data_IF_206901467543
#
_entry.id   IF_206901467543
#
_cell.length_a   1.000
_cell.length_b   1.000
_cell.length_c   1.000
_cell.angle_alpha   90.00
_cell.angle_beta   90.00
_cell.angle_gamma   90.00
#
_symmetry.space_group_name_H-M   'P 1'
#
loop_
_entity.id
_entity.type
_entity.pdbx_description
1 polymer ?
#
# COMPACT_ATOMS: atom_id res chain seq x y z
N UNK A 1 15.71 4.15 9.18
CA UNK A 1 16.72 3.22 10.14
C UNK A 1 16.09 1.97 10.25
N UNK A 2 16.31 1.29 9.26
CA UNK A 2 16.33 -0.08 9.04
C UNK A 2 16.76 -1.26 10.18
N UNK A 3 17.77 -1.01 10.79
CA UNK A 3 18.82 -1.84 11.61
C UNK A 3 18.11 -1.18 13.41
N UNK A 4 17.69 -0.27 14.01
CA UNK A 4 17.36 0.36 14.68
C UNK A 4 18.38 0.63 15.10
N UNK A 5 19.31 1.36 14.95
CA UNK A 5 20.79 2.22 15.58
C UNK A 5 20.61 3.42 15.60
N UNK A 6 19.62 3.79 15.88
CA UNK A 6 19.28 5.43 16.04
C UNK A 6 20.00 6.21 14.83
N UNK A 7 20.48 5.22 13.27
CA UNK A 7 21.16 6.49 12.39
C UNK A 7 20.31 5.93 10.96
N UNK A 8 19.81 7.03 10.21
CA UNK A 8 19.91 7.11 9.01
C UNK A 8 21.27 7.31 8.38
N UNK A 9 21.08 6.24 7.21
CA UNK A 9 22.47 5.53 6.38
C UNK A 9 22.09 6.09 4.89
N UNK A 10 22.44 6.33 4.08
CA UNK A 10 22.24 6.57 2.53
C UNK A 10 22.00 5.36 2.35
N UNK A 11 22.51 4.01 2.68
CA UNK A 11 21.60 2.88 2.26
C UNK A 11 19.70 3.16 2.07
N UNK A 12 20.15 3.05 3.61
CA UNK A 12 18.62 3.36 4.20
C UNK A 12 17.44 4.28 3.51
N UNK A 13 17.76 5.76 3.29
CA UNK A 13 17.39 6.48 2.39
C UNK A 13 16.81 6.13 1.00
N UNK A 14 18.16 5.74 0.34
CA UNK A 14 17.57 4.84 -0.71
C UNK A 14 17.09 4.07 -0.96
N UNK A 15 16.48 2.94 0.09
CA UNK A 15 15.66 2.01 0.30
C UNK A 15 14.40 2.45 0.11
N UNK A 16 14.23 3.68 1.44
CA UNK A 16 13.18 4.05 1.69
C UNK A 16 12.49 5.24 0.42
N UNK A 17 13.06 5.96 0.00
CA UNK A 17 12.94 6.79 -1.63
C UNK A 17 12.52 5.59 -2.46
N UNK A 18 13.27 4.47 -2.59
CA UNK A 18 13.10 3.48 -3.78
C UNK A 18 11.50 2.86 -3.62
N UNK A 19 11.39 2.62 -2.42
CA UNK A 19 10.01 1.49 -1.94
C UNK A 19 8.33 2.43 -1.88
N UNK A 20 9.18 3.96 -1.35
CA UNK A 20 8.21 5.34 -1.00
C UNK A 20 7.38 5.37 -2.36
N UNK A 21 8.71 5.46 -3.77
CA UNK A 21 8.33 6.01 -5.29
C UNK A 21 7.48 5.19 -5.68
N UNK A 22 7.83 3.53 -5.29
CA UNK A 22 7.73 2.29 -6.01
C UNK A 22 5.65 2.79 -5.96
N UNK A 23 5.35 2.53 -3.98
CA UNK A 23 4.43 2.70 -3.44
C UNK A 23 3.20 3.79 -4.24
N UNK A 24 3.55 4.87 -4.12
CA UNK A 24 3.20 6.08 -5.06
C UNK A 24 2.91 6.49 -6.00
N UNK A 25 4.23 5.53 -7.00
CA UNK A 25 4.33 5.93 -8.32
C UNK A 25 3.80 4.62 -9.00
N UNK A 26 3.36 3.85 -8.36
CA UNK A 26 2.83 2.52 -8.92
C UNK A 26 3.73 1.58 -9.61
N UNK A 27 5.53 1.74 -9.14
CA UNK A 27 6.18 0.55 -9.61
C UNK A 27 6.58 1.56 -11.14
N UNK A 28 5.69 2.63 -11.59
CA UNK A 28 6.18 3.32 -13.13
C UNK A 28 7.65 4.30 -12.64
N UNK A 29 7.82 4.57 -11.92
CA UNK A 29 9.36 5.13 -11.24
C UNK A 29 10.35 4.61 -10.14
N UNK A 30 11.38 4.50 -11.11
CA UNK A 30 12.79 3.52 -10.29
C UNK A 30 13.86 4.87 -9.96
N UNK A 31 13.44 5.60 -8.76
CA UNK A 31 14.43 6.58 -8.49
C UNK A 31 15.84 6.16 -8.27
N UNK A 32 17.38 6.38 -7.97
CA UNK A 32 18.54 6.48 -8.44
C UNK A 32 19.07 7.51 -6.82
N UNK A 33 19.14 7.07 -6.17
CA UNK A 33 20.73 7.61 -5.01
C UNK A 33 22.15 7.96 -5.31
N UNK A 34 22.61 9.23 -6.29
CA UNK A 34 24.13 9.24 -6.45
C UNK A 34 24.68 9.80 -5.76
N UNK A 35 26.04 9.68 -5.48
CA UNK A 35 26.80 8.80 -5.88
C UNK A 35 26.73 7.58 -4.72
N UNK A 36 26.99 6.27 -4.98
CA UNK A 36 27.19 5.30 -4.73
C UNK A 36 27.89 4.68 -3.14
N UNK A 37 28.50 5.91 -3.41
CA UNK A 37 30.17 5.80 -2.30
C UNK A 37 29.69 6.60 -1.17
N UNK A 38 30.36 5.65 -0.07
CA UNK A 38 29.75 5.77 1.04
C UNK A 38 28.11 5.48 1.68
N UNK A 39 27.59 4.26 1.16
CA UNK A 39 26.44 4.24 1.45
C UNK A 39 25.88 4.09 3.07
N UNK A 40 26.93 3.32 3.78
CA UNK A 40 26.55 3.20 4.94
C UNK A 40 27.39 4.71 5.98
N UNK A 41 27.60 5.84 5.68
CA UNK A 41 27.71 6.79 5.96
C UNK A 41 25.87 7.54 6.97
N UNK A 42 26.25 7.57 7.87
CA UNK A 42 25.10 8.97 8.55
C UNK A 42 24.54 9.62 8.18
N UNK A 43 23.22 10.35 8.24
CA UNK A 43 22.92 11.11 7.38
C UNK A 43 22.26 12.11 8.65
N UNK A 44 21.29 11.69 9.08
CA UNK A 44 20.63 11.96 10.18
C UNK A 44 20.38 11.15 11.26
N UNK A 45 20.72 11.62 12.57
CA UNK A 45 19.66 10.36 13.75
C UNK A 45 18.56 10.25 13.24
N UNK A 46 18.10 8.99 14.00
CA UNK A 46 16.78 8.34 13.47
C UNK A 46 15.21 9.05 14.25
N UNK A 47 14.36 8.94 13.64
CA UNK A 47 13.02 9.90 14.28
C UNK A 47 12.70 8.97 15.35
N UNK A 48 11.96 9.45 16.20
CA UNK A 48 11.60 9.38 17.45
C UNK A 48 10.59 8.08 17.22
N UNK A 49 10.01 7.08 17.85
CA UNK A 49 8.99 5.95 17.92
C UNK A 49 7.95 6.32 17.35
N UNK A 50 6.91 5.92 16.87
CA UNK A 50 5.34 6.34 16.24
C UNK A 50 4.72 6.43 18.06
N UNK A 51 4.22 7.86 18.08
CA UNK A 51 3.36 8.45 19.07
C UNK A 51 2.39 7.06 19.27
N UNK A 52 1.62 6.96 20.50
CA UNK A 52 1.04 5.74 21.18
C UNK A 52 -0.25 5.38 20.46
N UNK A 53 -0.63 6.78 19.59
CA UNK A 53 -2.01 6.51 19.00
C UNK A 53 -1.42 6.85 17.69
N UNK A 54 -2.01 6.26 16.31
CA UNK A 54 -1.80 6.95 15.04
C UNK A 54 -2.34 8.07 14.85
N UNK A 55 -1.91 9.33 13.93
CA UNK A 55 -2.87 10.60 13.91
C UNK A 55 -3.81 10.14 12.65
N UNK A 56 -4.88 10.98 12.51
CA UNK A 56 -5.74 10.23 11.49
C UNK A 56 -5.57 10.66 10.16
N UNK A 57 -5.11 9.92 9.17
CA UNK A 57 -4.98 10.14 7.95
C UNK A 57 -5.44 11.47 7.59
N UNK A 58 -4.46 12.50 6.74
CA UNK A 58 -5.37 13.56 5.84
C UNK A 58 -6.47 13.54 5.34
N UNK A 59 -7.14 15.18 5.24
CA UNK A 59 -7.98 14.72 4.14
C UNK A 59 -7.53 14.29 2.84
N UNK A 60 -8.03 14.05 1.63
CA UNK A 60 -7.40 13.82 0.54
C UNK A 60 -8.16 14.76 -0.56
N UNK A 61 -7.49 15.82 -1.66
CA UNK A 61 -7.68 16.81 -2.14
C UNK A 61 -8.32 15.88 -3.56
N UNK A 62 -9.63 15.75 -3.47
CA UNK A 62 -10.60 15.02 -4.88
C UNK A 62 -10.51 16.12 -6.07
N UNK A 63 -10.65 15.82 -7.05
CA UNK A 63 -11.16 16.61 -8.60
C UNK A 63 -12.23 15.80 -9.15
N UNK A 64 -13.29 16.17 -9.02
CA UNK A 64 -14.74 15.11 -9.66
C UNK A 64 -15.07 16.11 -10.94
N UNK A 65 -14.28 15.08 -12.17
CA UNK A 65 -14.87 15.16 -13.55
C UNK A 65 -16.80 14.63 -13.81
N UNK A 66 -17.16 15.16 -14.77
CA UNK A 66 -18.21 14.88 -15.20
C UNK A 66 -19.69 14.99 -14.35
N UNK A 67 -19.71 15.35 -13.13
CA UNK A 67 -20.78 15.91 -12.42
C UNK A 67 -21.04 17.06 -12.46
N UNK A 68 -22.14 17.64 -12.15
CA UNK A 68 -22.72 19.29 -12.02
C UNK A 68 -22.01 19.58 -10.56
N UNK A 69 -22.38 20.97 -10.37
CA UNK A 69 -21.53 21.58 -9.28
C UNK A 69 -22.89 20.98 -7.90
N UNK A 70 -23.58 21.18 -7.59
CA UNK A 70 -24.91 20.36 -7.15
C UNK A 70 -24.41 18.84 -6.53
N UNK A 71 -24.39 18.32 -7.48
CA UNK A 71 -23.79 16.59 -7.40
C UNK A 71 -22.20 16.23 -6.68
N UNK A 72 -21.64 17.12 -7.18
CA UNK A 72 -20.10 17.46 -6.35
C UNK A 72 -20.31 17.95 -4.92
N UNK A 73 -21.01 18.99 -4.45
CA UNK A 73 -21.26 19.12 -3.21
C UNK A 73 -21.84 18.17 -2.27
N UNK A 74 -22.62 17.14 -3.03
CA UNK A 74 -23.58 16.65 -2.23
C UNK A 74 -22.31 14.83 -2.15
N UNK A 75 -21.31 14.88 -3.41
CA UNK A 75 -20.74 13.67 -3.22
C UNK A 75 -19.56 14.42 -1.51
N UNK A 76 -18.95 15.28 -1.30
CA UNK A 76 -17.95 15.68 -0.83
C UNK A 76 -18.33 15.64 0.69
N UNK A 77 -19.67 15.91 0.99
CA UNK A 77 -20.70 15.55 2.40
C UNK A 77 -20.89 14.12 2.54
N UNK A 78 -21.23 13.13 1.61
CA UNK A 78 -21.37 11.54 1.38
C UNK A 78 -20.15 10.93 2.20
N UNK A 79 -18.90 11.63 1.22
CA UNK A 79 -17.38 10.62 1.30
C UNK A 79 -17.06 11.30 2.59
N UNK A 80 -16.39 10.65 3.41
CA UNK A 80 -15.53 11.43 4.62
C UNK A 80 -13.98 11.03 4.45
N UNK A 81 -13.10 12.19 4.38
CA UNK A 81 -11.76 12.14 4.36
C UNK A 81 -11.62 12.53 3.01
N UNK A 82 -12.33 13.36 2.46
CA UNK A 82 -11.99 14.26 1.39
C UNK A 82 -12.32 15.89 0.98
N UNK A 83 -11.17 16.53 0.64
CA UNK A 83 -11.93 17.77 -0.04
C UNK A 83 -11.66 18.21 -1.07
N UNK A 84 -12.28 19.33 -1.11
CA UNK A 84 -12.32 19.58 -2.46
C UNK A 84 -10.90 20.52 -3.10
N UNK A 85 -10.48 20.00 -4.46
CA UNK A 85 -8.71 20.32 -5.13
C UNK A 85 -9.22 22.22 -5.23
N UNK A 86 -8.30 22.71 -4.52
CA UNK A 86 -8.31 24.08 -5.04
C UNK A 86 -8.10 24.33 -6.46
N UNK A 87 -8.31 25.64 -7.11
CA UNK A 87 -7.76 25.99 -8.02
C UNK A 87 -6.15 26.19 -7.76
N UNK A 88 -5.42 25.19 -9.24
CA UNK A 88 -4.26 25.64 -9.51
C UNK A 88 -3.41 24.36 -8.54
N UNK A 89 -4.11 23.59 -7.36
CA UNK A 89 -3.78 22.61 -6.63
C UNK A 89 -3.77 21.17 -7.38
N UNK A 90 -2.48 20.39 -7.42
CA UNK A 90 -2.68 19.18 -8.01
C UNK A 90 -3.70 18.23 -7.07
N UNK A 91 -4.79 17.19 -7.67
CA UNK A 91 -5.41 16.80 -6.53
C UNK A 91 -4.61 15.57 -6.26
N UNK A 92 -4.89 14.96 -4.87
CA UNK A 92 -4.31 13.35 -4.72
C UNK A 92 -5.14 12.55 -5.51
N UNK A 93 -6.20 12.60 -5.81
CA UNK A 93 -7.09 11.72 -6.72
C UNK A 93 -8.03 12.60 -7.66
N UNK A 94 -8.64 11.87 -8.82
CA UNK A 94 -9.23 12.89 -10.35
C UNK A 94 -10.19 11.77 -10.09
N UNK A 95 -11.77 11.86 -9.95
CA UNK A 95 -12.86 10.94 -10.27
C UNK A 95 -13.54 11.34 -11.59
N UNK A 96 -13.24 10.43 -12.66
CA UNK A 96 -13.64 10.32 -13.83
C UNK A 96 -15.16 9.81 -14.32
N UNK A 97 -15.73 10.58 -13.72
CA UNK A 97 -17.67 9.73 -13.39
C UNK A 97 -17.94 9.41 -14.62
N UNK A 98 -17.58 9.95 -16.12
CA UNK A 98 -18.34 9.63 -17.44
C UNK A 98 -17.19 8.28 -17.60
N UNK A 99 -16.28 8.13 -17.49
CA UNK A 99 -14.99 7.15 -17.38
C UNK A 99 -15.82 5.99 -16.67
N UNK A 100 -15.95 6.21 -15.31
CA UNK A 100 -15.97 5.27 -14.02
C UNK A 100 -14.34 5.03 -13.62
N UNK A 101 -13.39 6.07 -13.88
CA UNK A 101 -12.25 5.77 -13.68
C UNK A 101 -11.71 6.58 -12.19
N UNK A 102 -11.46 6.22 -11.30
CA UNK A 102 -10.25 7.03 -10.01
C UNK A 102 -8.34 7.04 -11.09
N UNK A 103 -7.94 8.30 -11.07
CA UNK A 103 -6.83 8.32 -11.92
C UNK A 103 -5.75 9.14 -10.54
N UNK A 104 -4.64 9.13 -10.29
CA UNK A 104 -3.90 9.91 -9.50
C UNK A 104 -3.67 10.92 -10.13
N UNK A 105 -2.82 12.09 -9.51
CA UNK A 105 -2.97 13.67 -9.35
C UNK A 105 -1.99 13.72 -10.89
N UNK A 106 -1.41 13.01 -11.46
CA UNK A 106 -0.56 12.34 -12.57
C UNK A 106 -0.99 12.28 -13.92
N UNK A 107 -2.29 11.61 -13.63
CA UNK A 107 -3.40 11.34 -14.52
C UNK A 107 -3.22 9.53 -14.55
N UNK A 108 -2.50 8.65 -14.16
CA UNK A 108 -2.33 7.34 -14.14
C UNK A 108 -3.79 6.65 -13.15
N UNK A 109 -4.92 5.78 -14.57
CA UNK A 109 -5.70 5.47 -13.33
C UNK A 109 -4.81 4.19 -12.30
N UNK A 110 -5.63 4.69 -11.16
CA UNK A 110 -5.47 3.65 -10.11
C UNK A 110 -6.71 2.90 -9.55
N UNK A 111 -7.83 3.60 -10.14
CA UNK A 111 -8.85 2.35 -9.79
C UNK A 111 -9.80 2.40 -11.42
N UNK A 112 -10.71 1.58 -11.81
CA UNK A 112 -11.57 1.53 -13.28
C UNK A 112 -12.67 0.29 -12.25
N UNK A 113 -13.81 1.22 -13.38
CA UNK A 113 -15.20 0.64 -12.98
C UNK A 113 -16.04 1.18 -11.37
N UNK A 114 -15.27 2.26 -11.37
CA UNK A 114 -16.12 2.81 -10.14
C UNK A 114 -17.24 3.49 -10.27
N UNK A 115 -18.20 3.13 -10.89
CA UNK A 115 -19.45 3.37 -10.73
C UNK A 115 -20.33 4.93 -9.59
N UNK A 116 -20.16 4.40 -8.35
CA UNK A 116 -20.72 5.54 -7.03
C UNK A 116 -19.98 5.79 -6.37
N UNK A 117 -20.61 6.43 -5.67
CA UNK A 117 -19.79 7.28 -4.56
C UNK A 117 -19.22 6.72 -3.09
N UNK A 118 -19.96 4.92 -3.22
CA UNK A 118 -19.84 4.18 -2.35
C UNK A 118 -18.93 3.34 -2.63
N UNK A 119 -18.53 3.59 -4.13
CA UNK A 119 -16.94 2.80 -4.90
C UNK A 119 -16.05 3.56 -4.44
N UNK A 120 -16.20 4.75 -5.14
CA UNK A 120 -15.20 6.07 -4.64
C UNK A 120 -14.48 6.26 -3.44
N UNK A 121 -15.79 5.92 -2.55
CA UNK A 121 -15.43 5.77 -1.20
C UNK A 121 -14.11 4.89 -0.68
N UNK A 122 -14.78 3.57 -1.20
CA UNK A 122 -13.54 2.71 -0.83
C UNK A 122 -12.34 2.95 -1.28
N UNK A 123 -12.01 3.67 -2.69
CA UNK A 123 -10.76 3.98 -3.18
C UNK A 123 -10.16 4.94 -2.50
N UNK A 124 -11.14 6.03 -2.03
CA UNK A 124 -10.35 7.27 -0.70
C UNK A 124 -9.71 6.70 0.32
N UNK A 125 -11.22 5.54 0.98
CA UNK A 125 -10.47 4.72 2.07
C UNK A 125 -9.21 4.47 2.27
N UNK A 126 -9.24 3.17 1.37
CA UNK A 126 -7.73 2.39 1.02
C UNK A 126 -6.68 3.81 0.67
N UNK A 127 -6.55 4.81 0.23
CA UNK A 127 -5.56 5.76 -0.53
C UNK A 127 -4.76 6.70 1.19
N UNK A 128 -6.17 6.78 1.73
CA UNK A 128 -6.33 7.33 3.30
C UNK A 128 -5.17 5.97 4.30
N UNK A 129 -5.58 5.01 3.95
CA UNK A 129 -5.20 3.71 4.78
C UNK A 129 -3.63 3.33 4.51
N UNK A 130 -3.35 4.12 3.37
CA UNK A 130 -2.07 3.74 3.01
C UNK A 130 -0.98 4.89 3.74
N UNK A 131 -1.37 5.76 3.63
CA UNK A 131 -0.79 6.56 4.98
C UNK A 131 -0.66 6.40 6.24
N UNK A 132 -1.49 5.73 6.62
CA UNK A 132 -1.80 4.24 7.89
C UNK A 132 -0.40 3.48 8.12
N UNK A 133 -0.39 2.64 6.95
CA UNK A 133 0.56 1.66 6.97
C UNK A 133 2.09 2.38 6.63
N UNK A 134 2.00 3.20 5.85
CA UNK A 134 3.29 4.25 5.98
C UNK A 134 4.38 5.10 7.00
N UNK A 135 3.10 5.13 8.04
CA UNK A 135 2.92 5.82 9.24
C UNK A 135 3.75 4.92 9.92
N UNK A 136 3.20 3.10 10.36
CA UNK A 136 3.41 2.09 10.97
C UNK A 136 4.71 1.66 10.40
N UNK A 137 5.08 1.93 8.82
CA UNK A 137 6.05 0.89 8.29
C UNK A 137 7.12 1.69 8.33
N UNK A 138 7.32 3.29 8.90
CA UNK A 138 8.54 4.25 9.00
C UNK A 138 9.79 3.81 9.80
N UNK A 139 9.03 3.62 11.42
CA UNK A 139 10.19 2.92 12.17
C UNK A 139 11.25 1.68 11.81
N UNK A 140 9.91 0.77 11.21
CA UNK A 140 10.20 -0.56 11.31
C UNK A 140 10.30 -1.19 9.80
N UNK A 141 10.85 -0.37 8.72
CA UNK A 141 10.85 -1.52 7.22
C UNK A 141 10.94 -2.67 7.15
N UNK A 142 10.35 -3.10 6.27
CA UNK A 142 10.48 -4.47 5.65
C UNK A 142 10.62 -4.14 4.33
N UNK A 143 11.67 -4.77 3.82
CA UNK A 143 11.86 -4.94 2.31
C UNK A 143 10.69 -5.84 1.33
N UNK A 144 10.26 -5.48 0.51
CA UNK A 144 10.04 -6.30 -0.61
C UNK A 144 10.34 -6.11 -1.77
N UNK A 145 10.52 -7.08 -2.64
CA UNK A 145 10.75 -6.99 -4.25
C UNK A 145 9.80 -7.87 -5.35
N UNK A 146 9.31 -7.61 -6.23
CA UNK A 146 8.05 -7.97 -6.80
C UNK A 146 9.09 -8.44 -8.04
N UNK A 147 8.97 -9.84 -8.62
CA UNK A 147 9.70 -10.32 -9.99
C UNK A 147 8.05 -10.70 -10.53
N UNK A 148 8.01 -10.40 -12.25
CA UNK A 148 9.25 -9.21 -12.82
C UNK A 148 8.62 -7.94 -12.26
N UNK A 149 9.50 -6.84 -11.78
CA UNK A 149 9.72 -6.04 -11.59
C UNK A 149 9.00 -4.88 -12.97
N UNK A 150 7.97 -5.20 -13.37
CA UNK A 150 7.60 -4.67 -14.45
C UNK A 150 6.75 -3.49 -14.07
N UNK A 151 6.79 -2.11 -14.87
CA UNK A 151 5.61 -1.19 -14.48
C UNK A 151 4.17 -1.24 -14.39
N UNK A 152 3.95 -2.50 -15.58
CA UNK A 152 2.20 -2.55 -15.77
C UNK A 152 2.26 -4.15 -15.87
N UNK A 153 1.49 -5.30 -14.63
CA UNK A 153 0.87 -6.51 -14.29
C UNK A 153 0.10 -6.79 -15.21
N UNK A 154 -0.12 -7.59 -16.97
CA UNK A 154 -1.76 -7.71 -17.22
C UNK A 154 -2.20 -8.94 -15.93
N UNK A 155 -3.62 -8.89 -16.99
CA UNK A 155 -4.55 -9.85 -16.62
C UNK A 155 -4.18 -11.21 -16.78
N UNK A 156 -3.75 -12.46 -15.80
CA UNK A 156 -3.41 -13.86 -16.20
C UNK A 156 -2.23 -13.72 -16.29
N UNK A 157 -1.33 -12.67 -15.93
CA UNK A 157 0.04 -13.18 -15.78
C UNK A 157 -0.13 -13.02 -14.00
N UNK A 158 1.65 -13.75 -14.16
CA UNK A 158 1.83 -14.15 -12.35
C UNK A 158 2.93 -13.46 -11.84
N UNK A 159 3.22 -13.18 -10.54
CA UNK A 159 4.38 -12.02 -9.93
C UNK A 159 4.51 -12.99 -8.60
N UNK A 160 6.16 -13.07 -8.24
CA UNK A 160 6.42 -13.29 -7.38
C UNK A 160 7.24 -12.42 -5.81
N UNK A 161 6.86 -12.75 -4.98
CA UNK A 161 6.98 -11.47 -4.04
C UNK A 161 7.92 -12.19 -3.07
N UNK A 162 9.17 -11.74 -2.84
CA UNK A 162 10.53 -11.79 -1.81
C UNK A 162 10.41 -11.27 -1.04
N UNK A 163 10.57 -11.56 0.31
CA UNK A 163 11.19 -10.98 1.87
C UNK A 163 12.79 -10.71 1.92
N UNK A 164 13.17 -9.63 1.78
CA UNK A 164 14.47 -9.63 2.23
C UNK A 164 15.03 -8.81 3.45
N UNK A 165 15.50 -9.16 4.34
CA UNK A 165 15.88 -8.28 5.59
C UNK A 165 15.18 -8.71 7.07
N UNK A 166 14.24 -9.74 6.85
CA UNK A 166 13.20 -9.54 8.13
C UNK A 166 13.93 -10.60 9.29
N UNK A 167 13.46 -9.70 10.31
CA UNK A 167 13.88 -10.46 11.36
C UNK A 167 13.22 -10.83 12.57
N UNK A 168 11.83 -11.42 12.11
CA UNK A 168 10.64 -11.79 12.62
C UNK A 168 9.79 -12.67 11.77
N UNK A 169 9.83 -13.99 12.51
CA UNK A 169 9.20 -15.66 11.49
C UNK A 169 7.61 -15.23 11.39
N UNK A 170 6.93 -15.03 12.22
CA UNK A 170 5.51 -15.06 11.85
C UNK A 170 4.73 -13.87 10.85
N UNK A 171 4.85 -14.07 9.77
CA UNK A 171 4.58 -13.52 8.65
C UNK A 171 2.99 -13.32 8.15
N UNK A 172 2.47 -12.05 8.00
CA UNK A 172 0.99 -11.96 7.45
C UNK A 172 1.15 -11.31 6.08
N UNK A 173 1.21 -11.64 5.32
CA UNK A 173 0.57 -10.97 3.98
C UNK A 173 -0.70 -10.99 2.94
N UNK A 174 -1.15 -9.61 2.97
CA UNK A 174 -2.29 -9.52 2.32
C UNK A 174 -2.12 -8.37 1.18
N UNK A 175 -3.37 -8.33 0.25
CA UNK A 175 -3.38 -7.02 -1.08
C UNK A 175 -4.53 -6.40 -0.34
N UNK A 176 -4.14 -4.82 -0.86
CA UNK A 176 -5.25 -4.17 -1.20
C UNK A 176 -5.73 -4.03 -2.65
N UNK A 177 -6.45 -4.70 -3.30
CA UNK A 177 -7.20 -4.58 -4.50
C UNK A 177 -7.08 -3.28 -4.72
N UNK A 178 -7.24 -2.44 -6.68
CA UNK A 178 -7.63 -0.87 -6.67
C UNK A 178 -8.28 -0.41 -6.35
N UNK A 179 -9.77 -1.36 -6.07
CA UNK A 179 -11.06 -0.46 -5.36
C UNK A 179 -11.46 -0.52 -4.19
N UNK A 180 -10.51 -1.10 -2.72
CA UNK A 180 -10.04 -1.11 -1.88
C UNK A 180 -10.48 -2.99 -1.16
N UNK A 181 -10.61 -3.70 -2.05
CA UNK A 181 -11.04 -4.92 -1.62
C UNK A 181 -9.82 -5.49 -0.93
N UNK A 182 -10.13 -5.81 0.32
CA UNK A 182 -9.14 -6.77 0.97
C UNK A 182 -8.90 -8.06 0.55
N UNK A 183 -7.87 -8.79 0.08
CA UNK A 183 -7.28 -10.08 -0.27
C UNK A 183 -6.19 -10.74 0.71
N UNK A 184 -6.48 -11.42 1.62
CA UNK A 184 -5.74 -12.15 2.58
C UNK A 184 -5.01 -13.35 1.26
N UNK A 185 -3.66 -13.32 1.76
CA UNK A 185 -2.61 -13.91 1.28
C UNK A 185 -1.89 -15.15 1.82
N UNK A 186 -1.63 -14.52 3.18
CA UNK A 186 -0.61 -15.54 3.82
C UNK A 186 -0.66 -15.26 5.70
N UNK A 187 -0.48 -16.49 6.43
CA UNK A 187 -0.32 -17.91 5.83
C UNK A 187 -1.94 -18.24 5.45
N UNK A 188 -1.63 -19.23 4.29
CA UNK A 188 -2.99 -19.87 3.95
C UNK A 188 -2.81 -21.31 4.92
N UNK A 189 -4.02 -22.42 4.85
CA UNK A 189 -3.97 -23.26 6.12
C UNK A 189 -3.19 -24.02 5.75
N UNK A 190 -2.94 -24.35 4.53
CA UNK A 190 -1.26 -25.46 4.31
C UNK A 190 -0.21 -24.76 4.26
N UNK A 191 0.12 -23.13 4.93
CA UNK A 191 1.48 -22.66 4.62
C UNK A 191 2.17 -22.81 6.30
N UNK A 192 3.44 -22.81 6.52
CA UNK A 192 4.52 -22.84 7.40
C UNK A 192 3.84 -21.28 7.87
N UNK A 193 3.09 -21.19 9.37
CA UNK A 193 3.16 -19.85 9.72
C UNK A 193 4.31 -18.74 10.13
N UNK A 194 5.40 -19.91 10.31
CA UNK A 194 6.91 -19.13 10.59
C UNK A 194 7.82 -19.64 9.13
N UNK A 195 8.17 -18.69 9.05
CA UNK A 195 9.59 -18.04 7.82
C UNK A 195 10.76 -18.16 8.01
N UNK A 196 11.34 -18.56 7.51
CA UNK A 196 13.18 -18.48 7.62
C UNK A 196 13.79 -16.92 8.10
N UNK A 197 14.21 -16.48 8.61
CA UNK A 197 14.64 -15.78 8.95
C UNK A 197 16.49 -15.64 8.76
N UNK A 198 16.92 -16.40 8.36
CA UNK A 198 17.98 -16.39 7.80
C UNK A 198 18.74 -16.20 6.85
N UNK A 199 17.97 -15.74 5.28
CA UNK A 199 17.75 -15.60 4.14
C UNK A 199 16.46 -15.06 4.07
N UNK A 200 16.39 -14.32 2.24
CA UNK A 200 15.46 -13.73 1.73
C UNK A 200 14.41 -14.87 1.87
N UNK A 201 13.02 -14.73 2.03
CA UNK A 201 11.61 -15.55 1.77
C UNK A 201 10.92 -15.36 0.96
N UNK A 202 10.83 -16.14 -0.41
CA UNK A 202 9.79 -15.75 -1.64
C UNK A 202 8.58 -16.25 -1.07
N UNK A 203 7.55 -15.24 -0.90
CA UNK A 203 6.22 -15.66 -0.21
C UNK A 203 5.49 -16.45 -1.14
N UNK A 204 5.46 -16.37 -2.03
CA UNK A 204 4.04 -17.25 -3.01
C UNK A 204 5.05 -17.52 -4.16
N UNK A 205 4.68 -18.80 -4.84
CA UNK A 205 5.36 -18.86 -6.07
C UNK A 205 4.51 -17.83 -7.00
N UNK A 206 3.49 -17.69 -6.77
CA UNK A 206 3.29 -16.59 -8.17
C UNK A 206 1.75 -15.97 -7.79
N UNK A 207 1.19 -15.04 -7.29
CA UNK A 207 0.25 -14.23 -7.36
C UNK A 207 -0.16 -13.81 -8.86
N UNK A 208 -1.67 -14.53 -8.92
CA UNK A 208 -2.05 -14.37 -10.41
C UNK A 208 -2.71 -12.57 -10.59
N UNK A 209 -2.41 -12.31 -11.46
CA UNK A 209 -3.44 -10.54 -11.89
C UNK A 209 -4.66 -10.41 -12.12
N UNK A 210 -5.53 -10.41 -11.15
CA UNK A 210 -6.81 -11.10 -11.40
C UNK A 210 -7.24 -9.45 -11.34
N UNK A 211 -8.96 -9.38 -11.57
CA UNK A 211 -9.49 -7.84 -11.43
C UNK A 211 -10.12 -7.85 -9.93
N UNK A 212 -10.08 -6.40 -9.31
CA UNK A 212 -10.39 -4.85 -10.05
C UNK A 212 -9.24 -4.96 -10.64
N UNK A 213 -8.60 -4.33 -11.52
CA UNK A 213 -7.50 -3.33 -11.83
C UNK A 213 -7.27 -1.75 -11.83
N UNK A 214 -5.97 -1.66 -11.61
CA UNK A 214 -5.31 -0.50 -11.18
C UNK A 214 -3.93 -0.69 -9.75
N UNK A 215 -4.21 0.26 -9.34
CA UNK A 215 -2.87 0.20 -8.46
C UNK A 215 -3.32 -0.75 -7.27
N UNK A 216 -3.23 -2.09 -6.85
CA UNK A 216 -2.75 -2.67 -5.87
C UNK A 216 -1.36 -2.76 -4.80
N UNK A 217 -1.83 -2.74 -4.03
CA UNK A 217 -0.72 -2.51 -2.69
C UNK A 217 -0.54 -3.77 -1.74
N UNK A 218 0.46 -4.32 -1.97
CA UNK A 218 0.60 -5.54 -1.40
C UNK A 218 1.75 -5.72 -0.01
N UNK A 219 0.93 -5.73 1.10
CA UNK A 219 1.76 -5.28 2.47
C UNK A 219 2.06 -7.13 3.15
N UNK A 220 2.97 -6.44 3.83
CA UNK A 220 3.42 -7.77 4.58
C UNK A 220 3.76 -7.26 5.38
N UNK A 221 3.91 -7.86 6.60
CA UNK A 221 3.68 -7.97 8.40
C UNK A 221 4.62 -9.20 9.13
N UNK A 222 5.77 -9.10 9.46
CA UNK A 222 6.51 -9.78 10.38
C UNK A 222 6.75 -9.41 11.74
N UNK A 223 6.61 -10.50 12.77
CA UNK A 223 6.16 -10.50 13.99
C UNK A 223 6.90 -11.08 14.89
N UNK A 224 7.71 -11.07 16.15
CA UNK A 224 8.01 -11.75 17.02
C UNK A 224 7.07 -12.86 17.51
N UNK A 225 5.77 -12.75 17.62
CA UNK A 225 4.65 -13.14 17.76
C UNK A 225 3.86 -13.12 16.86
N UNK A 226 2.58 -14.87 16.94
CA UNK A 226 1.29 -14.87 16.19
C UNK A 226 0.54 -13.84 15.99
N UNK A 227 0.31 -12.97 15.30
CA UNK A 227 -1.01 -12.50 15.46
C UNK A 227 -2.50 -12.69 15.27
N UNK A 228 -2.88 -14.52 15.71
CA UNK A 228 -3.59 -15.08 15.55
C UNK A 228 -5.51 -13.68 15.15
N UNK A 229 -5.13 -12.79 16.53
CA UNK A 229 -6.66 -11.86 16.45
C UNK A 229 -6.90 -10.85 14.88
N UNK A 230 -5.61 -10.50 14.61
CA UNK A 230 -5.06 -9.75 13.78
C UNK A 230 -5.32 -10.34 12.12
N UNK A 231 -4.85 -11.88 12.46
CA UNK A 231 -5.30 -12.58 10.97
C UNK A 231 -6.42 -13.02 10.70
N UNK A 232 -7.17 -13.60 11.88
CA UNK A 232 -8.56 -14.03 11.85
C UNK A 232 -9.69 -12.42 11.34
N UNK A 233 -9.24 -11.28 11.92
CA UNK A 233 -10.08 -10.01 11.57
C UNK A 233 -9.95 -9.72 10.26
N UNK A 234 -8.61 -10.12 9.33
CA UNK A 234 -7.92 -9.95 8.01
C UNK A 234 -8.96 -11.00 7.41
N UNK A 235 -8.90 -11.99 7.77
CA UNK A 235 -10.02 -13.40 7.06
C UNK A 235 -11.64 -12.91 7.01
N UNK A 236 -11.51 -12.28 8.27
CA UNK A 236 -13.13 -11.72 7.97
C UNK A 236 -13.29 -10.97 7.21
N UNK A 237 -12.45 -10.02 6.15
CA UNK A 237 -12.46 -9.00 5.63
C UNK A 237 -12.25 -9.12 4.19
N UNK A 238 -11.49 -10.52 3.93
CA UNK A 238 -11.09 -11.11 2.84
C UNK A 238 -11.93 -11.29 1.32
N UNK A 239 -11.52 -10.73 -0.29
CA UNK A 239 -12.68 -10.50 -0.98
C UNK A 239 -13.94 -9.59 -0.43
N UNK A 240 -13.52 -8.66 0.16
CA UNK A 240 -14.72 -7.82 0.37
C UNK A 240 -13.73 -5.77 0.39
N UNK A 241 -14.93 -4.94 -0.36
CA UNK A 241 -13.87 -3.71 -0.46
C UNK A 241 -14.20 -2.50 0.87
N UNK A 242 -13.87 -3.52 2.22
CA UNK A 242 -13.41 -2.65 3.59
C UNK A 242 -12.68 -2.23 3.91
N UNK A 243 -11.60 -1.01 3.20
CA UNK A 243 -10.60 -0.84 3.48
C UNK A 243 -10.65 0.40 4.54
N UNK A 244 -12.33 0.57 5.23
CA UNK A 244 -12.03 1.34 6.50
C UNK A 244 -11.91 0.50 7.81
N UNK A 245 -12.67 -0.51 7.12
CA UNK A 245 -12.62 -1.80 8.39
C UNK A 245 -11.24 -2.14 8.14
N UNK A 246 -10.56 -2.55 7.91
CA UNK A 246 -8.93 -2.81 7.95
C UNK A 246 -7.99 -1.56 8.27
N UNK A 247 -8.27 -0.05 8.03
CA UNK A 247 -7.62 0.88 8.66
C UNK A 247 -8.07 0.92 9.93
N UNK A 248 -8.96 0.78 10.47
CA UNK A 248 -9.53 0.56 12.22
C UNK A 248 -8.60 -0.46 12.60
N UNK A 249 -8.90 -2.21 12.39
CA UNK A 249 -7.69 -2.74 12.90
C UNK A 249 -6.48 -2.91 12.43
N UNK A 250 -5.42 -2.14 11.82
CA UNK A 250 -4.20 -1.64 11.16
C UNK A 250 -3.87 -0.94 12.68
N UNK A 251 -4.86 0.25 13.19
CA UNK A 251 -4.90 1.06 14.20
C UNK A 251 -5.23 0.38 15.85
N UNK A 252 -5.71 -0.31 15.60
CA UNK A 252 -6.04 -1.11 16.93
C UNK A 252 -5.21 -2.19 17.32
N UNK A 253 -4.27 -2.77 16.12
CA UNK A 253 -3.74 -3.82 16.42
C UNK A 253 -2.45 -3.53 17.50
N UNK A 254 -2.10 -4.42 18.71
CA UNK A 254 -0.85 -4.28 19.09
C UNK A 254 0.17 -5.46 18.33
N UNK A 255 1.20 -4.36 17.98
CA UNK A 255 1.62 -4.82 16.73
C UNK A 255 3.24 -5.57 17.57
N UNK A 256 3.27 -4.91 18.71
CA UNK A 256 4.77 -5.54 19.31
C UNK A 256 5.79 -5.13 18.40
N UNK A 257 6.98 -6.36 18.96
CA UNK A 257 7.86 -6.27 18.27
C UNK A 257 7.68 -6.63 16.38
N UNK A 258 7.85 -5.44 15.70
CA UNK A 258 7.22 -5.85 14.23
C UNK A 258 8.18 -5.25 13.00
N UNK A 259 8.17 -5.81 12.04
CA UNK A 259 8.36 -5.28 11.04
C UNK A 259 7.35 -4.96 9.54
N UNK A 260 6.88 -4.20 8.97
CA UNK A 260 5.94 -3.71 7.92
C UNK A 260 6.74 -2.99 6.72
N UNK A 261 6.25 -3.75 5.26
CA UNK A 261 6.71 -3.50 4.23
C UNK A 261 5.10 -3.23 2.99
N UNK A 262 5.67 -2.29 2.28
CA UNK A 262 4.16 -1.86 1.14
C UNK A 262 4.85 -1.93 0.06
N UNK A 263 3.93 -3.06 -1.20
CA UNK A 263 4.74 -2.60 -2.64
C UNK A 263 3.66 -2.03 -3.53
N UNK A 264 3.77 -1.42 -3.67
CA UNK A 264 2.93 -0.81 -5.31
C UNK A 264 2.70 -1.76 -6.43
N UNK A 265 1.87 -2.58 -6.76
CA UNK A 265 2.03 -2.83 -8.15
C UNK A 265 0.97 -2.13 -8.94
N UNK A 266 0.87 -2.08 -10.25
CA UNK A 266 0.16 -1.75 -11.40
C UNK A 266 -0.40 -2.45 -11.93
N UNK A 267 -1.87 -3.02 -12.25
CA UNK A 267 -2.36 -3.74 -12.96
C UNK A 267 -3.35 -3.47 -13.82
N UNK A 268 -3.53 -4.10 -14.93
CA UNK A 268 -4.40 -3.90 -16.39
C UNK A 268 -5.71 -4.69 -16.88
N UNK A 269 -6.51 -5.10 -17.75
CA UNK A 269 -7.39 -6.06 -18.42
C UNK A 269 -5.90 -6.51 -19.60
N UNK A 270 -6.14 -7.68 -19.59
CA UNK A 270 -5.36 -8.38 -21.02
C UNK A 270 -5.15 -7.24 -22.24
N UNK A 271 -4.25 -7.23 -23.20
CA UNK A 271 -4.54 -6.44 -24.18
C UNK A 271 -5.17 -7.16 -25.02
N UNK A 272 -6.60 -6.80 -25.37
CA UNK A 272 -7.55 -7.48 -26.42
C UNK A 272 -7.00 -7.25 -27.97
N UNK A 273 -6.66 -8.95 -27.90
CA UNK A 273 -6.61 -8.82 -29.38
C UNK A 273 -7.41 -8.41 -30.48
#
# INVERSE_FOLDING_TARGET
>A
DANHDHILTREELRNYVGETVRMYAESRQHPTLQPLADSHRAILPAAEPPPARLPDPPALHLQVLGKTESDRDALYKQISGIEPASAGQVPDLVWDSGKQQVLSGQGDVVADQIKDAAALGQVVAKWRMLTTIKTLSAPHSLRLRLEPDDSLHREGTTVSVTLDGHRHGYLTLFNLAADGTVQFLYPMPKDSKIVPTDKPFNLVDKIKIVPPFGADHLVAVVTSKELSTFQTQLHGLNGRPEADALDRILRETDWGDYQMGVLGLYTAPSSGS
#
